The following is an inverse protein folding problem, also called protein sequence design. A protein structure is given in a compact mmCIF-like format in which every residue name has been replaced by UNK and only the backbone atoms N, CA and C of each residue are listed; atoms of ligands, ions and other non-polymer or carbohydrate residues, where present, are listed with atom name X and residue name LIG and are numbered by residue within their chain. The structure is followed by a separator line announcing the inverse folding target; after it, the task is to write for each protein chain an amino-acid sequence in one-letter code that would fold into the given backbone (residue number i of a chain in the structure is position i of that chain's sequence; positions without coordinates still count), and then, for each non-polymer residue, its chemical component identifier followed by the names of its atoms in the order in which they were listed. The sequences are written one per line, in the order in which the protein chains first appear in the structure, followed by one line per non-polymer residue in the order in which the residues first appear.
data_IF_320835076146
#
_entry.id   IF_320835076146
#
_cell.length_a   1.000
_cell.length_b   1.000
_cell.length_c   1.000
_cell.angle_alpha   90.00
_cell.angle_beta   90.00
_cell.angle_gamma   90.00
#
_symmetry.space_group_name_H-M   'P 1'
#
loop_
_entity.id
_entity.type
_entity.pdbx_description
1 polymer ?
#
# COMPACT_ATOMS: atom_id res chain seq x y z
N UNK A 1 -18.62 -24.43 -7.19
CA UNK A 1 -18.83 -23.16 -7.54
C UNK A 1 -18.47 -22.13 -6.71
N UNK A 2 -19.56 -21.95 -5.51
CA UNK A 2 -19.13 -20.81 -5.11
C UNK A 2 -17.84 -20.50 -4.38
N UNK A 3 -16.98 -21.51 -3.98
CA UNK A 3 -15.29 -21.04 -3.50
C UNK A 3 -14.72 -20.46 -4.32
N UNK A 4 -14.67 -21.04 -5.75
CA UNK A 4 -14.27 -20.00 -6.76
C UNK A 4 -14.51 -18.81 -7.23
N UNK A 5 -15.31 -18.36 -6.93
CA UNK A 5 -15.92 -17.18 -6.80
C UNK A 5 -15.41 -16.56 -5.85
N UNK A 6 -15.18 -17.06 -4.64
CA UNK A 6 -14.81 -16.34 -2.87
C UNK A 6 -13.45 -16.20 -3.08
N UNK A 7 -12.36 -16.95 -3.63
CA UNK A 7 -11.19 -16.86 -4.22
C UNK A 7 -10.64 -15.66 -5.15
N UNK A 8 -11.61 -15.35 -6.04
CA UNK A 8 -11.54 -14.59 -7.27
C UNK A 8 -12.14 -13.47 -6.60
N UNK A 9 -12.91 -12.85 -5.86
CA UNK A 9 -13.41 -12.11 -4.84
C UNK A 9 -12.14 -11.54 -3.65
N UNK A 10 -11.38 -12.43 -3.22
CA UNK A 10 -10.38 -12.25 -2.90
C UNK A 10 -9.19 -11.68 -3.57
N UNK A 11 -9.37 -12.24 -4.13
CA UNK A 11 -8.01 -11.93 -5.05
C UNK A 11 -8.26 -10.25 -6.19
N UNK A 12 -9.44 -9.63 -6.39
CA UNK A 12 -9.68 -8.99 -7.06
C UNK A 12 -9.68 -7.70 -5.76
N UNK A 13 -10.09 -7.85 -5.01
CA UNK A 13 -9.55 -6.74 -3.66
C UNK A 13 -8.48 -7.11 -3.23
N UNK A 14 -7.95 -7.64 -3.49
CA UNK A 14 -5.93 -7.46 -3.06
C UNK A 14 -5.12 -7.07 -4.35
N UNK A 15 -5.77 -7.30 -5.68
CA UNK A 15 -5.32 -6.75 -6.78
C UNK A 15 -5.62 -5.00 -6.62
N UNK A 16 -6.74 -4.81 -6.00
CA UNK A 16 -7.36 -3.57 -6.04
C UNK A 16 -6.31 -2.33 -4.89
N UNK A 17 -6.21 -3.32 -3.65
CA UNK A 17 -5.28 -2.72 -2.17
C UNK A 17 -3.92 -2.51 -2.75
N UNK A 18 -3.72 -3.64 -3.92
CA UNK A 18 -2.24 -3.49 -4.26
C UNK A 18 -1.69 -2.38 -5.25
N UNK A 19 -2.97 -1.81 -6.14
CA UNK A 19 -2.79 -0.92 -6.79
C UNK A 19 -2.98 0.60 -6.33
N UNK A 20 -4.04 0.50 -5.35
CA UNK A 20 -3.82 1.70 -4.41
C UNK A 20 -2.66 2.12 -3.77
N UNK A 21 -1.98 0.94 -3.04
CA UNK A 21 -0.88 0.84 -2.49
C UNK A 21 0.63 1.71 -3.59
N UNK A 22 0.55 1.00 -5.17
CA UNK A 22 1.36 1.30 -6.08
C UNK A 22 0.67 3.05 -6.53
N UNK A 23 -0.21 3.41 -6.72
CA UNK A 23 -0.80 4.76 -7.07
C UNK A 23 -0.28 5.89 -5.79
N UNK A 24 -0.33 5.24 -4.15
CA UNK A 24 0.08 6.19 -3.62
C UNK A 24 1.60 6.30 -3.96
N UNK A 25 2.48 5.32 -3.10
CA UNK A 25 3.81 5.49 -3.76
C UNK A 25 4.36 5.45 -4.72
N UNK A 26 3.80 5.94 -6.11
CA UNK A 26 4.53 6.18 -7.12
C UNK A 26 3.98 7.79 -7.39
N UNK A 27 3.07 8.08 -6.70
CA UNK A 27 2.82 9.48 -6.58
C UNK A 27 3.77 10.46 -5.45
N UNK A 28 3.76 9.68 -4.54
CA UNK A 28 5.15 10.28 -3.24
C UNK A 28 6.11 9.99 -4.12
N UNK A 29 6.68 8.40 -4.85
CA UNK A 29 7.96 8.33 -4.99
C UNK A 29 8.73 9.32 -6.70
N UNK A 30 7.20 10.15 -7.56
CA UNK A 30 7.83 10.61 -8.39
C UNK A 30 8.26 12.17 -7.79
N UNK A 31 7.52 12.75 -6.63
CA UNK A 31 8.04 13.70 -6.22
C UNK A 31 9.43 13.83 -5.36
N UNK A 32 9.55 12.90 -5.05
CA UNK A 32 11.01 11.99 -4.47
C UNK A 32 12.37 12.10 -5.49
N UNK A 33 11.43 11.52 -6.80
CA UNK A 33 12.70 11.01 -7.58
C UNK A 33 12.98 12.41 -8.15
N UNK A 34 11.94 13.19 -8.48
CA UNK A 34 12.17 14.76 -9.23
C UNK A 34 12.86 15.34 -7.76
N UNK A 35 12.82 15.45 -7.21
CA UNK A 35 13.79 16.44 -6.00
C UNK A 35 15.10 15.85 -5.93
N UNK A 36 15.05 14.16 -6.17
CA UNK A 36 16.70 13.61 -6.17
C UNK A 36 17.44 14.50 -7.35
N UNK A 37 16.69 13.77 -8.48
CA UNK A 37 17.18 14.27 -10.02
C UNK A 37 17.94 15.88 -9.91
N UNK A 38 16.86 16.66 -8.99
CA UNK A 38 17.44 18.08 -9.17
C UNK A 38 18.79 18.34 -8.09
N UNK A 39 19.52 17.37 -7.51
CA UNK A 39 20.19 17.45 -6.29
C UNK A 39 19.51 17.59 -4.89
N UNK A 40 18.48 17.57 -4.43
CA UNK A 40 17.64 18.67 -3.78
C UNK A 40 17.45 17.14 -2.23
N UNK A 41 18.90 16.51 -2.17
CA UNK A 41 18.61 15.19 -1.46
C UNK A 41 17.87 15.05 0.12
N UNK A 42 18.62 15.85 1.04
CA UNK A 42 18.03 16.15 1.85
C UNK A 42 16.60 17.09 1.93
N UNK A 43 16.35 17.74 1.25
CA UNK A 43 15.12 18.58 1.11
C UNK A 43 13.70 17.35 0.60
N UNK A 44 14.02 16.27 0.09
CA UNK A 44 13.45 15.00 -0.35
C UNK A 44 13.00 14.61 0.95
N UNK A 45 14.05 13.92 1.60
CA UNK A 45 13.87 13.54 2.51
C UNK A 45 13.24 14.19 3.73
N UNK A 46 13.22 15.62 4.18
CA UNK A 46 12.50 16.29 4.90
C UNK A 46 11.09 15.93 4.54
N UNK A 47 10.57 16.28 3.13
CA UNK A 47 9.80 16.30 2.73
C UNK A 47 8.68 14.95 2.67
N UNK A 48 9.62 14.03 2.63
CA UNK A 48 9.55 12.82 2.34
C UNK A 48 8.87 11.79 3.95
N UNK A 49 9.74 12.54 5.27
CA UNK A 49 9.43 12.29 6.70
C UNK A 49 8.09 13.31 7.05
N UNK A 50 8.11 14.62 6.40
CA UNK A 50 7.00 15.39 6.79
C UNK A 50 5.47 14.69 5.95
N UNK A 51 5.60 13.82 5.67
CA UNK A 51 4.39 12.48 5.41
C UNK A 51 3.64 12.24 6.30
N UNK A 52 4.70 12.12 7.06
CA UNK A 52 4.76 11.36 8.79
C UNK A 52 4.73 12.03 9.53
N UNK A 53 4.76 12.91 9.55
CA UNK A 53 4.68 14.46 10.65
C UNK A 53 3.06 14.97 10.80
N UNK A 54 3.11 15.69 11.62
CA UNK A 54 1.74 16.61 12.01
C UNK A 54 0.25 15.53 12.11
N UNK A 55 -0.73 16.62 12.22
CA UNK A 55 -1.89 16.02 12.34
C UNK A 55 -2.36 15.04 11.16
N UNK A 56 -1.64 15.04 9.72
CA UNK A 56 -2.04 14.25 8.55
C UNK A 56 -1.04 13.28 8.49
N UNK A 57 0.29 13.17 8.85
CA UNK A 57 1.42 12.41 9.29
C UNK A 57 0.66 10.85 9.85
N UNK A 58 -0.05 10.96 11.11
CA UNK A 58 -1.05 10.05 11.86
C UNK A 58 -2.63 9.74 10.61
N UNK A 59 -3.05 10.05 9.51
CA UNK A 59 -3.59 9.93 8.80
C UNK A 59 -3.16 8.87 8.01
N UNK A 60 -2.08 9.66 7.17
CA UNK A 60 -1.27 8.86 6.51
C UNK A 60 -0.64 7.41 6.57
N UNK A 61 0.02 7.19 8.35
CA UNK A 61 0.39 6.03 9.03
C UNK A 61 -0.83 5.39 9.38
N UNK A 62 -2.18 5.80 9.60
CA UNK A 62 -3.49 5.44 9.46
C UNK A 62 -3.44 4.55 8.12
N UNK A 63 -3.71 5.41 7.10
CA UNK A 63 -4.11 4.48 5.87
C UNK A 63 -3.07 3.42 5.18
N UNK A 64 -1.72 3.50 5.78
CA UNK A 64 -0.99 2.75 5.43
C UNK A 64 -1.03 1.36 6.28
N UNK A 65 -1.68 1.79 7.28
CA UNK A 65 -1.51 0.23 8.54
C UNK A 65 -2.95 -0.16 8.25
N UNK A 66 -4.16 0.11 7.62
CA UNK A 66 -5.44 -0.37 7.61
C UNK A 66 -5.25 -0.99 6.16
N UNK A 67 -4.24 -0.61 5.19
CA UNK A 67 -4.39 -1.04 3.76
C UNK A 67 -3.77 -2.34 4.30
N UNK A 68 -2.48 -2.53 4.91
CA UNK A 68 -1.41 -3.55 5.20
C UNK A 68 -2.22 -4.86 6.04
N UNK A 69 -2.97 -4.24 6.82
CA UNK A 69 -3.61 -5.26 7.75
C UNK A 69 -4.62 -6.30 5.94
N UNK A 70 -5.35 -5.32 5.46
CA UNK A 70 -6.59 -5.77 4.67
C UNK A 70 -5.99 -6.76 3.67
N UNK A 71 -4.46 -6.27 3.06
CA UNK A 71 -3.82 -6.92 2.01
C UNK A 71 -2.98 -8.63 2.93
N UNK A 72 -2.90 -8.21 4.22
CA UNK A 72 -2.35 -9.38 4.79
C UNK A 72 -3.36 -10.77 5.38
N UNK A 73 -4.65 -9.73 5.62
CA UNK A 73 -5.76 -10.96 5.57
C UNK A 73 -6.01 -11.83 4.14
N UNK A 74 -6.14 -10.86 3.12
CA UNK A 74 -6.28 -11.11 1.92
C UNK A 74 -5.06 -12.50 1.80
N UNK A 75 -3.84 -11.96 1.49
CA UNK A 75 -2.86 -13.28 1.73
C UNK A 75 -2.96 -14.49 2.56
N UNK A 76 -3.53 -14.43 3.84
CA UNK A 76 -3.71 -15.70 4.62
C UNK A 76 -5.11 -16.44 4.14
N UNK A 77 -6.08 -16.08 4.02
CA UNK A 77 -7.35 -16.57 3.49
C UNK A 77 -6.76 -16.96 2.05
N UNK A 78 -6.09 -16.58 0.89
CA UNK A 78 -5.44 -17.73 -0.22
C UNK A 78 -4.74 -18.74 0.46
N UNK A 79 -3.50 -18.47 1.54
CA UNK A 79 -2.92 -19.41 1.58
C UNK A 79 -3.57 -20.55 2.40
N UNK A 80 -4.29 -20.30 3.28
CA UNK A 80 -5.41 -20.93 4.02
C UNK A 80 -5.81 -22.45 3.24
N UNK A 81 -6.18 -21.23 1.97
CA UNK A 81 -7.39 -22.08 1.17
C UNK A 81 -6.22 -23.41 0.13
N UNK A 82 -5.05 -22.41 -0.35
CA UNK A 82 -4.25 -23.37 -0.83
C UNK A 82 -3.79 -24.43 -0.08
N UNK A 83 -3.97 -24.15 1.25
CA UNK A 83 -3.30 -25.70 2.33
C UNK A 83 -4.32 -26.47 2.73
N UNK A 84 -5.21 -26.41 2.60
CA UNK A 84 -6.32 -27.12 2.96
C UNK A 84 -7.57 -27.73 1.79
N UNK A 85 -7.49 -27.53 0.58
CA UNK A 85 -8.40 -27.30 -0.23
C UNK A 85 -9.32 -26.68 -0.36
#
# INVERSE_FOLDING_TARGET
MKIMYRILIVGVLLAVVLLTFIDYFAFHGSIVLGGLADGRIVSVLDDFMGLFEGPQGNSNILYMTIFGACATVGIVAILYKFIKG
#
